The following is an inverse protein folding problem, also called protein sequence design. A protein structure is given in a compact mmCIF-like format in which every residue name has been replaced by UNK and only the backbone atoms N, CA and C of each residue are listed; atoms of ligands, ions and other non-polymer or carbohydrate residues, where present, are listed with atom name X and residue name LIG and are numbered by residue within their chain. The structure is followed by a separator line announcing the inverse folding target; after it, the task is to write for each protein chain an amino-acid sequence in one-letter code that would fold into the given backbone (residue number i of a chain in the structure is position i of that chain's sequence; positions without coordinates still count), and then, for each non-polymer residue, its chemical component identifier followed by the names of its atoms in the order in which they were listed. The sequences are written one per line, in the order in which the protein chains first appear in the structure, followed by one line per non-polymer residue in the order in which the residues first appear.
data_IF_029079198361
#
_entry.id   IF_029079198361
#
_cell.length_a   1.000
_cell.length_b   1.000
_cell.length_c   1.000
_cell.angle_alpha   90.00
_cell.angle_beta   90.00
_cell.angle_gamma   90.00
#
_symmetry.space_group_name_H-M   'P 1'
#
loop_
_entity.id
_entity.type
_entity.pdbx_description
1 polymer ?
#
# COMPACT_ATOMS: atom_id res chain seq x y z
N UNK A 1 -1.35 -9.61 28.99
CA UNK A 1 -0.47 -9.30 27.64
C UNK A 1 0.45 -8.51 27.75
N UNK A 2 0.52 -7.35 28.97
CA UNK A 2 1.09 -6.12 29.24
C UNK A 2 2.44 -6.87 29.77
N UNK A 3 2.16 -7.99 31.03
CA UNK A 3 3.10 -8.31 31.91
C UNK A 3 4.12 -9.08 30.47
N UNK A 4 3.81 -9.97 29.96
CA UNK A 4 4.20 -11.01 28.82
C UNK A 4 5.15 -9.76 28.08
N UNK A 5 4.51 -8.45 27.57
CA UNK A 5 5.42 -7.73 26.34
C UNK A 5 6.30 -6.59 27.92
N UNK A 6 5.99 -6.81 28.76
CA UNK A 6 7.21 -6.10 29.93
C UNK A 6 8.47 -7.11 30.35
N UNK A 7 7.89 -8.28 30.04
CA UNK A 7 8.83 -9.27 30.81
C UNK A 7 10.43 -9.56 28.80
N UNK A 8 9.49 -9.42 27.93
CA UNK A 8 10.06 -9.36 26.31
C UNK A 8 10.60 -8.32 25.91
N UNK A 9 10.79 -7.16 26.96
CA UNK A 9 11.03 -5.59 26.55
C UNK A 9 10.53 -4.97 25.34
N UNK A 10 9.02 -5.44 25.10
CA UNK A 10 8.42 -4.94 23.37
C UNK A 10 7.30 -3.89 24.21
N UNK A 11 6.28 -3.35 23.32
CA UNK A 11 5.47 -2.59 23.85
C UNK A 11 4.19 -3.67 23.68
N UNK A 12 3.32 -3.40 24.21
CA UNK A 12 1.78 -4.10 24.43
C UNK A 12 1.57 -4.56 22.83
N UNK A 13 1.38 -3.22 22.67
CA UNK A 13 0.72 -3.07 20.59
C UNK A 13 1.86 -3.74 19.92
N UNK A 14 3.07 -3.85 19.73
CA UNK A 14 3.63 -4.82 18.89
C UNK A 14 3.65 -6.05 19.20
N UNK A 15 3.23 -6.48 20.52
CA UNK A 15 3.30 -8.15 20.88
C UNK A 15 1.64 -8.76 20.68
N UNK A 16 0.62 -7.32 20.18
CA UNK A 16 -0.81 -7.52 20.00
C UNK A 16 -0.83 -8.05 18.30
N UNK A 17 0.13 -6.88 17.62
CA UNK A 17 0.37 -6.92 16.32
C UNK A 17 1.38 -8.05 15.85
N UNK A 18 2.43 -9.08 16.47
CA UNK A 18 2.50 -10.27 16.16
C UNK A 18 1.62 -12.03 16.33
N UNK A 19 0.75 -11.26 17.56
CA UNK A 19 0.28 -12.27 18.00
C UNK A 19 -1.02 -12.07 17.07
N UNK A 20 -1.73 -11.08 16.00
CA UNK A 20 -3.27 -11.12 15.20
C UNK A 20 -2.13 -11.46 13.78
N UNK A 21 -0.68 -10.83 13.71
CA UNK A 21 -0.19 -11.61 12.17
C UNK A 21 0.22 -13.08 12.11
N UNK A 22 0.56 -14.00 13.55
CA UNK A 22 0.70 -14.98 13.75
C UNK A 22 -0.21 -16.15 14.06
N UNK A 23 -1.30 -15.54 14.30
CA UNK A 23 -1.96 -16.83 14.66
C UNK A 23 -3.15 -17.24 13.34
N UNK A 24 -2.48 -16.52 12.21
CA UNK A 24 -3.01 -17.32 10.60
C UNK A 24 -1.95 -18.10 10.40
N UNK A 25 -2.10 -19.25 9.37
CA UNK A 25 -1.52 -20.76 8.96
C UNK A 25 -0.19 -19.15 7.83
N UNK A 26 1.22 -19.85 7.78
CA UNK A 26 1.43 -19.13 7.23
C UNK A 26 1.74 -19.04 5.82
N UNK A 27 0.88 -19.96 5.27
CA UNK A 27 0.42 -19.80 3.42
C UNK A 27 -0.07 -18.96 3.21
N UNK A 28 -1.36 -18.43 4.45
CA UNK A 28 -2.13 -17.73 4.11
C UNK A 28 -1.75 -16.32 4.47
N UNK A 29 -0.23 -16.01 5.61
CA UNK A 29 -0.32 -14.72 5.63
C UNK A 29 0.63 -14.34 4.14
N UNK A 30 1.65 -15.16 3.63
CA UNK A 30 2.63 -15.24 2.28
C UNK A 30 1.74 -14.88 1.24
N UNK A 31 0.34 -15.56 1.10
CA UNK A 31 -0.71 -14.89 0.45
C UNK A 31 -0.86 -13.36 0.39
N UNK A 32 -1.18 -13.18 1.43
CA UNK A 32 -1.82 -11.45 2.16
C UNK A 32 -0.77 -10.92 1.62
N UNK A 33 0.09 -11.12 2.06
CA UNK A 33 1.78 -10.37 2.12
C UNK A 33 2.00 -10.13 0.74
N UNK A 34 1.73 -10.36 -0.33
CA UNK A 34 1.70 -10.97 -1.90
C UNK A 34 0.80 -10.04 -2.58
N UNK A 35 -0.67 -10.40 -1.83
CA UNK A 35 -1.74 -9.17 -2.31
C UNK A 35 -1.78 -7.77 -2.23
N UNK A 36 -1.07 -7.88 -1.26
CA UNK A 36 -0.62 -6.02 -0.32
C UNK A 36 1.01 -5.71 -1.75
N UNK A 37 1.72 -6.46 -2.04
CA UNK A 37 2.47 -6.21 -2.87
C UNK A 37 2.00 -6.00 -4.06
N UNK A 38 1.06 -6.67 -4.67
CA UNK A 38 0.08 -6.37 -5.77
C UNK A 38 -0.22 -5.06 -5.68
N UNK A 39 -1.00 -4.66 -5.13
CA UNK A 39 -2.21 -3.98 -4.33
C UNK A 39 -1.21 -2.41 -4.31
N UNK A 40 -0.05 -2.71 -4.12
CA UNK A 40 1.06 -1.36 -4.12
C UNK A 40 1.55 -0.84 -5.25
N UNK A 41 2.03 -1.97 -5.88
CA UNK A 41 2.35 -2.07 -7.79
C UNK A 41 1.20 -1.30 -8.58
N UNK A 42 0.10 -1.85 -8.59
CA UNK A 42 -1.40 -1.41 -9.16
C UNK A 42 -1.30 -0.33 -8.77
N UNK A 43 -1.45 0.49 -7.77
CA UNK A 43 -1.82 2.21 -7.22
C UNK A 43 -0.59 3.39 -7.46
N UNK A 44 0.81 2.28 -7.79
CA UNK A 44 1.84 3.39 -8.22
C UNK A 44 1.30 3.66 -9.59
N UNK A 45 1.44 2.11 -10.28
CA UNK A 45 0.83 2.65 -11.75
C UNK A 45 -0.10 3.08 -11.98
N UNK A 46 -1.15 2.98 -11.74
CA UNK A 46 -2.51 3.65 -11.48
C UNK A 46 -1.75 5.24 -11.35
N UNK A 47 -1.94 5.41 -10.28
CA UNK A 47 -1.25 6.94 -10.45
C UNK A 47 -0.13 7.31 -11.16
N UNK A 48 0.54 7.13 -11.93
CA UNK A 48 1.52 6.88 -12.86
C UNK A 48 0.90 7.14 -14.55
N UNK A 49 -0.23 6.32 -15.08
CA UNK A 49 -0.79 6.63 -15.75
C UNK A 49 -2.04 7.27 -15.85
N UNK A 50 -2.61 7.81 -14.45
CA UNK A 50 -3.28 9.16 -14.67
C UNK A 50 -2.44 10.15 -15.19
N UNK A 51 -1.75 10.49 -14.36
CA UNK A 51 -0.35 11.56 -14.42
C UNK A 51 -0.02 11.98 -15.94
N UNK A 52 0.26 10.74 -16.89
CA UNK A 52 0.33 10.75 -17.93
C UNK A 52 -0.73 11.25 -18.87
N UNK A 53 -2.04 10.44 -18.59
CA UNK A 53 -2.99 11.16 -18.94
C UNK A 53 -3.47 12.98 -18.98
N UNK A 54 -3.24 13.05 -17.63
CA UNK A 54 -3.27 14.60 -17.38
C UNK A 54 -2.56 15.39 -17.95
N UNK A 55 -1.52 15.00 -18.12
CA UNK A 55 -0.44 15.83 -18.80
C UNK A 55 -1.11 15.94 -20.67
N UNK A 56 -1.48 14.53 -20.99
CA UNK A 56 -2.05 15.05 -22.36
C UNK A 56 -3.03 15.67 -22.79
N UNK A 57 -3.74 15.63 -21.73
CA UNK A 57 -5.16 16.47 -22.06
C UNK A 57 -4.97 17.80 -21.52
N UNK A 58 -3.85 18.36 -20.54
CA UNK A 58 -3.99 19.65 -20.72
C UNK A 58 -3.02 20.01 -22.22
N UNK A 59 -2.11 19.36 -22.51
CA UNK A 59 -1.77 19.77 -23.49
C UNK A 59 -2.70 20.37 -25.00
N UNK A 60 -3.55 19.08 -25.30
CA UNK A 60 -4.43 19.15 -25.42
C UNK A 60 -5.43 20.91 -25.93
N UNK A 61 -5.92 20.37 -24.67
CA UNK A 61 -6.19 21.99 -24.29
C UNK A 61 -5.58 23.08 -24.39
N UNK A 62 -4.22 23.21 -24.45
CA UNK A 62 -3.42 24.17 -24.53
C UNK A 62 -3.86 24.74 -25.96
N UNK A 63 -2.81 23.52 -27.04
CA UNK A 63 -2.93 23.75 -28.05
C UNK A 63 -4.77 24.22 -28.87
N UNK A 64 -5.67 23.71 -28.36
CA UNK A 64 -6.83 24.34 -28.74
C UNK A 64 -7.35 25.96 -28.51
N UNK A 65 -6.56 26.09 -27.63
CA UNK A 65 -6.72 27.70 -27.52
C UNK A 65 -5.83 28.40 -28.55
N UNK A 66 -4.77 27.98 -28.41
CA UNK A 66 -3.60 28.42 -29.43
C UNK A 66 -3.77 28.46 -31.13
N UNK A 67 -4.43 27.97 -31.85
CA UNK A 67 -4.57 27.35 -32.55
C UNK A 67 -5.95 27.79 -33.31
N UNK A 68 -7.01 28.32 -32.02
CA UNK A 68 -8.60 29.08 -32.27
C UNK A 68 -8.55 30.55 -32.26
#
# INVERSE_FOLDING_TARGET
MAEVAARLGMSTHSLYAWVKRYSKPQERRAQEDDQQAELRRLRTELKRVTEERDILKKAAAYFAKECG
#
